data_IF_895274690215
#
_entry.id   IF_895274690215
#
_cell.length_a   1.000
_cell.length_b   1.000
_cell.length_c   1.000
_cell.angle_alpha   90.00
_cell.angle_beta   90.00
_cell.angle_gamma   90.00
#
_symmetry.space_group_name_H-M   'P 1'
#
loop_
_entity.id
_entity.type
_entity.pdbx_description
1 polymer ?
#
# COMPACT_ATOMS: atom_id res chain seq x y z
N UNK A 1 7.78 -5.33 1.42
CA UNK A 1 7.39 -4.26 0.81
C UNK A 1 6.29 -3.74 1.50
N UNK A 2 6.14 -2.82 2.22
CA UNK A 2 4.90 -2.24 2.44
C UNK A 2 4.34 -0.90 1.73
N UNK A 3 3.22 -1.23 1.75
CA UNK A 3 2.28 -0.62 0.47
C UNK A 3 1.63 0.97 1.15
N UNK A 4 1.04 1.97 1.08
CA UNK A 4 -0.04 2.43 1.69
C UNK A 4 -0.64 3.48 0.08
N UNK A 5 -1.65 4.03 0.55
CA UNK A 5 -2.42 4.65 -0.55
C UNK A 5 -1.38 6.60 0.50
N UNK A 6 -1.56 7.56 -1.07
CA UNK A 6 -1.19 8.56 -0.27
C UNK A 6 -1.85 9.57 0.34
N UNK A 7 -3.19 9.33 0.11
CA UNK A 7 -4.47 9.93 0.76
C UNK A 7 -4.42 9.23 2.38
N UNK A 8 -4.29 8.05 2.32
CA UNK A 8 -3.82 7.33 4.15
C UNK A 8 -2.80 7.78 4.88
N UNK A 9 -1.66 8.07 4.08
CA UNK A 9 -0.65 9.10 4.88
C UNK A 9 -1.36 10.49 5.28
N UNK A 10 -1.82 11.44 4.32
CA UNK A 10 -2.36 12.34 4.60
C UNK A 10 -3.68 12.25 5.63
N UNK A 11 -4.53 11.45 5.45
CA UNK A 11 -5.21 11.39 6.96
C UNK A 11 -4.59 10.82 8.21
N UNK A 12 -3.50 9.89 7.76
CA UNK A 12 -2.78 9.96 9.10
C UNK A 12 -2.43 10.92 9.84
N UNK A 13 -1.65 11.90 8.67
CA UNK A 13 -1.42 12.97 9.76
C UNK A 13 -1.85 13.88 10.53
N UNK A 14 -3.29 13.81 10.00
CA UNK A 14 -4.21 15.13 10.19
C UNK A 14 -4.98 14.15 11.72
N UNK A 15 -5.39 12.75 11.54
CA UNK A 15 -5.74 12.26 12.65
C UNK A 15 -4.97 12.14 13.54
N UNK A 16 -3.38 11.47 13.82
CA UNK A 16 -2.38 11.82 14.46
C UNK A 16 -2.20 13.31 15.30
N UNK A 17 -2.44 14.44 14.77
CA UNK A 17 -2.19 15.95 15.03
C UNK A 17 -3.54 16.27 15.83
N UNK A 18 -4.41 15.79 15.52
CA UNK A 18 -5.80 15.82 15.81
C UNK A 18 -6.22 15.24 17.73
N UNK A 19 -5.98 14.11 17.48
CA UNK A 19 -5.55 13.06 18.92
C UNK A 19 -4.86 13.72 19.48
N UNK A 20 -5.09 14.36 21.11
CA UNK A 20 -4.39 14.59 21.88
C UNK A 20 -3.85 13.57 22.83
N UNK A 21 -4.38 12.02 22.50
CA UNK A 21 -3.78 11.05 23.22
C UNK A 21 -2.58 10.24 22.28
N UNK A 22 -2.26 10.73 21.50
CA UNK A 22 -1.48 10.09 20.18
C UNK A 22 -0.12 10.66 20.67
N UNK A 23 1.00 9.45 20.83
CA UNK A 23 2.05 9.60 21.27
C UNK A 23 2.65 8.47 20.91
N UNK A 24 4.03 8.88 20.40
CA UNK A 24 5.35 8.08 20.16
C UNK A 24 4.89 7.88 18.03
N UNK A 25 5.59 6.51 18.18
CA UNK A 25 5.85 6.41 16.50
C UNK A 25 4.21 5.12 16.39
N UNK A 26 3.99 6.00 14.62
CA UNK A 26 2.81 5.07 14.18
C UNK A 26 3.20 4.66 12.40
N UNK A 27 3.26 3.49 12.70
CA UNK A 27 3.46 2.49 11.37
C UNK A 27 2.56 3.01 10.36
N UNK A 28 2.47 3.64 9.16
CA UNK A 28 1.87 3.62 8.40
C UNK A 28 1.80 3.26 6.92
N UNK A 29 1.30 1.81 7.07
CA UNK A 29 1.14 0.76 5.59
C UNK A 29 0.00 -0.05 5.68
N UNK A 30 -0.48 -0.27 4.68
CA UNK A 30 -1.65 -1.61 4.53
C UNK A 30 -1.59 -2.63 5.31
N UNK A 31 -0.26 -3.41 4.48
CA UNK A 31 0.27 -4.53 4.70
C UNK A 31 1.38 -4.66 4.01
N UNK A 32 2.08 -5.83 4.34
CA UNK A 32 3.16 -6.43 4.56
C UNK A 32 3.21 -7.52 3.38
N UNK A 33 3.75 -7.23 1.97
CA UNK A 33 3.47 -8.21 0.98
C UNK A 33 4.95 -8.33 0.29
N UNK A 34 5.08 -9.36 0.08
CA UNK A 34 6.60 -9.44 -1.14
C UNK A 34 6.21 -9.03 -2.36
N UNK A 35 7.77 -8.45 -2.86
CA UNK A 35 7.46 -7.86 -4.20
C UNK A 35 6.81 -8.74 -5.42
N UNK A 36 6.68 -9.98 -5.33
CA UNK A 36 6.20 -11.26 -6.09
C UNK A 36 4.49 -10.91 -5.96
N UNK A 37 4.26 -10.70 -4.67
CA UNK A 37 2.74 -10.67 -4.64
C UNK A 37 2.49 -8.86 -4.98
N UNK A 38 2.82 -8.07 -5.38
CA UNK A 38 2.68 -7.31 -5.54
C UNK A 38 2.67 -6.74 -7.42
N UNK A 39 3.97 -7.26 -7.92
CA UNK A 39 4.27 -7.65 -9.70
C UNK A 39 2.53 -8.85 -9.75
N UNK A 40 2.37 -9.75 -9.38
CA UNK A 40 1.35 -10.60 -9.62
C UNK A 40 -0.07 -9.73 -9.47
N UNK A 41 -0.03 -9.11 -8.72
CA UNK A 41 -1.41 -8.08 -8.51
C UNK A 41 -1.38 -6.81 -9.58
N UNK A 42 -0.05 -6.44 -9.87
CA UNK A 42 -0.62 -5.61 -11.02
C UNK A 42 -1.07 -6.42 -12.31
N UNK A 43 -0.19 -7.54 -12.46
CA UNK A 43 -0.58 -8.34 -13.67
C UNK A 43 -1.87 -8.55 -13.72
N UNK A 44 -2.73 -8.81 -12.82
CA UNK A 44 -3.94 -9.49 -12.27
C UNK A 44 -4.64 -8.73 -13.13
N UNK A 45 -4.42 -7.36 -12.75
CA UNK A 45 -5.33 -6.07 -12.94
C UNK A 45 -5.16 -5.52 -14.01
N UNK A 46 -4.27 -5.46 -14.97
CA UNK A 46 -3.84 -4.83 -16.15
C UNK A 46 -2.75 -6.28 -17.16
N UNK A 47 -3.53 -6.75 -17.18
CA UNK A 47 -2.45 -7.97 -18.09
C UNK A 47 -2.55 -7.46 -19.52
N UNK A 48 -2.52 -6.11 -20.09
CA UNK A 48 -1.45 -5.58 -21.00
C UNK A 48 -0.36 -5.13 -20.65
N UNK A 49 0.14 -4.43 -19.67
CA UNK A 49 1.05 -4.47 -19.57
C UNK A 49 2.07 -6.18 -19.00
N UNK A 50 3.54 -5.75 -19.55
CA UNK A 50 4.32 -6.94 -19.68
C UNK A 50 5.33 -6.70 -18.34
N UNK A 51 4.45 -6.79 -17.38
CA UNK A 51 4.90 -7.14 -15.89
C UNK A 51 5.96 -8.66 -15.87
N UNK A 52 7.23 -7.97 -15.19
CA UNK A 52 7.74 -9.04 -14.83
C UNK A 52 7.30 -10.24 -13.67
N UNK A 53 7.38 -11.37 -14.10
CA UNK A 53 7.43 -12.99 -13.12
C UNK A 53 8.35 -12.82 -12.24
N UNK A 54 7.68 -12.49 -10.81
CA UNK A 54 9.46 -13.11 -9.59
C UNK A 54 8.83 -14.46 -9.48
N UNK A 55 9.99 -15.32 -8.16
CA UNK A 55 9.94 -16.11 -7.91
C UNK A 55 9.22 -16.22 -6.27
N UNK A 56 8.48 -17.23 -5.69
CA UNK A 56 7.47 -16.52 -4.63
C UNK A 56 8.08 -15.91 -3.23
N UNK A 57 9.39 -16.50 -3.55
CA UNK A 57 10.07 -15.39 -2.38
C UNK A 57 11.43 -14.51 -2.90
N UNK A 58 10.69 -13.31 -2.98
CA UNK A 58 11.84 -12.66 -3.21
C UNK A 58 12.20 -11.62 -2.18
N UNK A 59 11.62 -12.01 -0.85
CA UNK A 59 12.93 -11.34 -0.20
C UNK A 59 12.66 -12.68 1.36
N UNK A 60 13.53 -13.26 1.24
CA UNK A 60 13.73 -14.35 2.64
C UNK A 60 13.51 -14.02 3.51
N UNK A 61 13.28 -14.21 4.68
CA UNK A 61 12.69 -13.95 5.67
C UNK A 61 11.70 -13.15 6.11
N UNK A 62 11.42 -12.12 4.55
CA UNK A 62 10.58 -11.47 5.36
C UNK A 62 9.00 -12.01 5.26
N UNK A 63 8.23 -11.91 7.05
CA UNK A 63 6.89 -12.19 7.10
C UNK A 63 5.98 -11.32 6.22
N UNK A 64 4.77 -12.14 5.76
CA UNK A 64 3.66 -11.06 4.85
C UNK A 64 2.76 -10.59 6.44
N UNK A 65 2.30 -9.87 6.08
CA UNK A 65 1.42 -9.15 7.64
C UNK A 65 0.15 -8.67 6.74
N UNK A 66 -1.22 -8.91 7.15
CA UNK A 66 -2.49 -8.15 7.08
C UNK A 66 -2.63 -7.47 8.44
N UNK A 67 -2.75 -5.85 8.29
CA UNK A 67 -2.73 -5.28 9.55
C UNK A 67 -1.64 -4.99 10.19
N UNK A 68 -0.63 -4.43 9.95
CA UNK A 68 1.00 -3.67 10.38
C UNK A 68 0.60 -2.81 11.11
N UNK A 69 -0.44 -1.94 10.56
CA UNK A 69 -0.47 -0.50 11.17
C UNK A 69 -1.67 -0.43 12.53
N UNK A 70 -1.46 -1.51 13.06
CA UNK A 70 -2.63 -1.49 14.34
C UNK A 70 -3.00 -0.06 15.22
N UNK A 71 -1.94 0.94 15.54
CA UNK A 71 -2.03 1.71 16.21
C UNK A 71 -3.23 2.66 15.35
N UNK A 72 -3.13 3.30 13.94
CA UNK A 72 -3.38 3.66 13.42
C UNK A 72 -5.09 3.38 12.93
N UNK A 73 -4.81 1.90 13.14
CA UNK A 73 -6.48 1.91 12.68
C UNK A 73 -7.00 1.60 14.16
N UNK A 74 -6.54 1.18 15.38
CA UNK A 74 -7.14 1.22 16.70
C UNK A 74 -8.18 2.92 16.55
N UNK A 75 -7.49 4.09 16.23
CA UNK A 75 -7.79 5.31 15.84
C UNK A 75 -8.95 5.37 14.90
N UNK A 76 -9.09 4.53 14.11
CA UNK A 76 -9.97 4.86 13.35
C UNK A 76 -9.83 5.09 11.19
N UNK A 77 -8.51 5.08 11.35
CA UNK A 77 -7.72 5.59 9.94
C UNK A 77 -8.31 3.51 9.32
N UNK A 78 -8.74 3.74 7.87
CA UNK A 78 -9.05 2.75 7.11
C UNK A 78 -8.22 3.16 6.37
N UNK A 79 -7.51 2.20 6.11
CA UNK A 79 -6.74 1.53 4.90
C UNK A 79 -7.29 1.27 3.01
N UNK A 80 -6.66 1.73 2.17
CA UNK A 80 -6.79 1.36 0.99
C UNK A 80 -6.58 0.36 0.85
N UNK A 81 -6.81 -0.80 -0.10
CA UNK A 81 -6.84 -2.03 -0.20
C UNK A 81 -5.67 -2.22 -1.73
N UNK A 82 -4.29 -2.95 -1.90
CA UNK A 82 -3.19 -2.90 -2.65
C UNK A 82 -3.77 -3.05 -3.96
N UNK A 83 -5.19 -3.56 -4.22
CA UNK A 83 -5.87 -3.01 -5.50
C UNK A 83 -6.07 -1.78 -5.82
N UNK A 84 -6.96 -1.00 -4.64
CA UNK A 84 -7.38 0.49 -5.29
C UNK A 84 -6.08 1.14 -5.09
N UNK A 85 -4.88 1.04 -4.39
CA UNK A 85 -3.54 1.99 -4.47
C UNK A 85 -3.08 1.73 -5.69
N UNK A 86 -3.12 0.75 -6.69
CA UNK A 86 -2.19 0.54 -7.86
C UNK A 86 -3.50 1.19 -8.68
N UNK A 87 -4.81 0.51 -8.72
CA UNK A 87 -5.44 1.47 -9.82
C UNK A 87 -5.69 2.92 -9.73
N UNK A 88 -5.90 3.70 -8.72
CA UNK A 88 -5.24 4.96 -8.62
C UNK A 88 -4.10 5.73 -9.03
N UNK A 89 -3.00 4.96 -8.96
CA UNK A 89 -1.72 5.06 -9.44
C UNK A 89 -1.98 5.28 -11.33
N UNK A 90 -2.05 3.84 -11.62
CA UNK A 90 -2.36 3.73 -13.12
C UNK A 90 -2.75 4.82 -13.21
N UNK A 91 -4.15 5.18 -13.08
CA UNK A 91 -4.95 5.87 -13.77
C UNK A 91 -4.51 7.54 -13.81
N UNK A 92 -3.86 7.86 -12.26
CA UNK A 92 -3.12 8.81 -12.42
C UNK A 92 -2.00 9.04 -13.87
N UNK A 93 -1.40 8.00 -14.09
CA UNK A 93 -0.07 7.94 -14.88
C UNK A 93 -0.58 7.51 -16.27
N UNK A 94 -2.01 7.05 -16.51
CA UNK A 94 -2.37 7.56 -18.04
C UNK A 94 -2.99 8.65 -18.20
N UNK A 95 -3.74 9.11 -17.36
CA UNK A 95 -4.12 10.44 -17.22
C UNK A 95 -3.16 11.58 -17.75
N UNK A 96 -2.03 11.60 -17.04
CA UNK A 96 -0.78 12.18 -17.22
C UNK A 96 0.02 11.52 -18.38
N UNK A 97 -0.09 10.63 -19.20
CA UNK A 97 0.41 9.93 -20.30
C UNK A 97 2.18 9.59 -20.30
N UNK A 98 2.09 9.05 -19.03
CA UNK A 98 3.58 8.54 -18.68
C UNK A 98 3.27 7.13 -18.99
N UNK A 99 2.18 6.39 -19.17
CA UNK A 99 2.15 5.10 -19.39
C UNK A 99 0.95 4.78 -20.70
N UNK A 100 0.78 4.22 -21.42
CA UNK A 100 -1.00 3.72 -21.85
C UNK A 100 -1.14 2.48 -21.64
#
# INVERSE_FOLDING_TARGET
MGSVHVKDVALAHILLYENPSASGRHLCVEAIAHYSDFAAKVAELYPEYKVPRFPKDTQPGLLRASNPSKKLTDIGLRFADMGEIIKDAVLSLKSKGYIS
#
